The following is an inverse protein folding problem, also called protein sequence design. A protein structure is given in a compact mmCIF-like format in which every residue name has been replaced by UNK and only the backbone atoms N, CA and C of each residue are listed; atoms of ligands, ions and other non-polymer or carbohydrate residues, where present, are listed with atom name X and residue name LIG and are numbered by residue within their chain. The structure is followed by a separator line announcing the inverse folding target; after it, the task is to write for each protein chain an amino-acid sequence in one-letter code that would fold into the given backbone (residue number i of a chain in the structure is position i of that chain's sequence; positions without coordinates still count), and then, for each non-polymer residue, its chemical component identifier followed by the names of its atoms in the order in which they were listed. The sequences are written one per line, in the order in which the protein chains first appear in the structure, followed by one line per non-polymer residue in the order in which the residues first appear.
data_IF_386505992768
#
_entry.id   IF_386505992768
#
_cell.length_a   1.000
_cell.length_b   1.000
_cell.length_c   1.000
_cell.angle_alpha   90.00
_cell.angle_beta   90.00
_cell.angle_gamma   90.00
#
_symmetry.space_group_name_H-M   'P 1'
#
loop_
_entity.id
_entity.type
_entity.pdbx_description
1 polymer ?
#
# COMPACT_ATOMS: atom_id res chain seq x y z
N UNK A 1 -37.39 10.56 0.17
CA UNK A 1 -35.87 11.06 0.06
C UNK A 1 -34.93 10.32 0.77
N UNK A 2 -34.52 9.48 0.35
CA UNK A 2 -33.92 8.15 1.20
C UNK A 2 -32.50 8.60 0.87
N UNK A 3 -31.85 8.81 2.32
CA UNK A 3 -30.03 9.24 2.45
C UNK A 3 -29.67 7.67 1.93
N UNK A 4 -28.76 7.71 0.89
CA UNK A 4 -27.74 6.53 0.99
C UNK A 4 -27.10 6.22 2.04
N UNK A 5 -27.48 5.52 2.94
CA UNK A 5 -27.04 4.60 3.94
C UNK A 5 -25.27 3.74 3.58
N UNK A 6 -24.14 4.13 3.53
CA UNK A 6 -23.19 3.78 3.43
C UNK A 6 -23.25 2.33 3.88
N UNK A 7 -22.60 1.25 2.91
CA UNK A 7 -22.91 -0.20 2.81
C UNK A 7 -22.16 -0.51 4.71
N UNK A 8 -22.92 -0.94 5.20
CA UNK A 8 -22.41 -1.31 6.50
C UNK A 8 -21.30 -2.26 6.76
N UNK A 9 -20.16 -1.81 7.20
CA UNK A 9 -19.00 -3.11 6.51
C UNK A 9 -18.99 -3.88 7.23
N UNK A 10 -18.75 -5.21 6.49
CA UNK A 10 -18.80 -6.42 6.51
C UNK A 10 -18.19 -6.91 7.88
N UNK A 11 -18.84 -7.42 8.90
CA UNK A 11 -18.22 -7.47 10.44
C UNK A 11 -16.38 -8.67 9.94
N UNK A 12 -16.54 -8.94 8.38
CA UNK A 12 -15.22 -9.97 8.52
C UNK A 12 -14.51 -9.12 7.78
N UNK A 13 -14.78 -8.33 7.02
CA UNK A 13 -14.23 -7.13 6.95
C UNK A 13 -13.16 -6.41 7.47
N UNK A 14 -14.16 -5.75 8.26
CA UNK A 14 -13.09 -5.35 9.59
C UNK A 14 -12.31 -6.03 10.30
N UNK A 15 -12.83 -7.27 10.58
CA UNK A 15 -11.56 -8.35 10.36
C UNK A 15 -10.21 -8.60 10.15
N UNK A 16 -10.69 -8.56 8.64
CA UNK A 16 -9.60 -8.53 7.51
C UNK A 16 -8.34 -7.44 7.59
N UNK A 17 -9.01 -5.77 7.96
CA UNK A 17 -8.32 -4.96 8.20
C UNK A 17 -7.55 -4.80 9.19
N UNK A 18 -8.05 -5.79 10.54
CA UNK A 18 -7.58 -5.52 12.01
C UNK A 18 -6.14 -6.70 11.94
N UNK A 19 -6.64 -8.05 11.22
CA UNK A 19 -5.89 -8.96 11.02
C UNK A 19 -4.28 -8.53 10.19
N UNK A 20 -4.57 -7.77 9.09
CA UNK A 20 -3.84 -7.61 8.34
C UNK A 20 -3.00 -6.16 8.74
N UNK A 21 -3.46 -5.29 9.35
CA UNK A 21 -2.59 -4.20 9.92
C UNK A 21 -1.59 -4.63 11.36
N UNK A 22 -2.10 -5.62 11.88
CA UNK A 22 -0.96 -6.32 12.80
C UNK A 22 -0.13 -6.78 12.10
N UNK A 23 -0.20 -7.66 11.02
CA UNK A 23 1.17 -7.87 9.96
C UNK A 23 2.00 -6.69 8.76
N UNK A 24 1.20 -5.34 9.68
CA UNK A 24 2.06 -4.36 8.65
C UNK A 24 1.37 -4.78 7.27
N UNK A 25 0.31 -5.20 6.86
CA UNK A 25 -0.43 -5.37 5.88
C UNK A 25 -1.77 -3.89 5.87
N UNK A 26 -1.90 -3.63 4.36
CA UNK A 26 -3.70 -2.73 4.23
C UNK A 26 -4.11 -3.38 3.20
N UNK A 27 -5.52 -3.94 3.56
CA UNK A 27 -6.10 -3.93 2.48
C UNK A 27 -6.15 -3.07 1.41
N UNK A 28 -5.89 -3.55 0.12
CA UNK A 28 -6.60 -3.00 -1.05
C UNK A 28 -7.66 -2.93 -1.66
N UNK A 29 -8.00 -4.67 -1.73
CA UNK A 29 -9.11 -5.35 -2.29
C UNK A 29 -9.39 -6.26 -1.88
N UNK A 30 -10.68 -7.03 -2.16
CA UNK A 30 -11.12 -8.52 -1.83
C UNK A 30 -11.31 -8.95 -3.33
N UNK A 31 -10.83 -10.24 -3.77
CA UNK A 31 -11.00 -10.91 -5.09
C UNK A 31 -11.69 -11.56 -5.14
N UNK A 32 -11.81 -12.08 -3.96
CA UNK A 32 -12.81 -13.70 -4.17
C UNK A 32 -12.60 -13.90 -2.49
N UNK A 33 -14.18 -14.68 -2.52
CA UNK A 33 -14.32 -15.53 -1.49
C UNK A 33 -13.93 -17.03 -1.76
N UNK A 34 -13.97 -17.61 -0.89
CA UNK A 34 -13.34 -19.05 -1.18
C UNK A 34 -14.56 -19.76 -0.57
N UNK A 35 -14.66 -21.20 -0.98
CA UNK A 35 -15.70 -22.01 0.20
C UNK A 35 -15.33 -22.81 0.72
N UNK A 36 -13.41 -22.77 1.31
CA UNK A 36 -12.88 -23.26 2.37
C UNK A 36 -12.68 -22.14 3.44
N UNK A 37 -13.53 -20.89 3.11
CA UNK A 37 -13.28 -19.61 4.30
C UNK A 37 -12.22 -19.40 3.88
N UNK A 38 -11.44 -19.51 2.60
CA UNK A 38 -10.48 -18.45 2.78
C UNK A 38 -10.74 -17.17 1.96
N UNK A 39 -9.65 -16.19 1.76
CA UNK A 39 -10.33 -14.84 0.74
C UNK A 39 -8.90 -14.38 0.11
N UNK A 40 -9.10 -14.41 -0.84
CA UNK A 40 -7.92 -13.98 -2.38
C UNK A 40 -8.31 -12.19 -2.15
N UNK A 41 -6.63 -11.63 -1.77
CA UNK A 41 -7.08 -10.28 -1.43
C UNK A 41 -6.00 -9.29 -2.30
N UNK A 42 -6.17 -8.23 -2.54
CA UNK A 42 -4.81 -7.47 -2.91
C UNK A 42 -4.44 -6.78 -1.65
N UNK A 43 -3.14 -6.81 -1.18
CA UNK A 43 -2.85 -6.10 0.12
C UNK A 43 -1.63 -5.19 -0.63
N UNK A 44 -1.26 -3.98 0.58
CA UNK A 44 -0.75 -3.02 0.02
C UNK A 44 0.85 -3.38 1.42
N UNK A 45 1.84 -3.42 0.79
CA UNK A 45 2.62 -3.22 2.29
C UNK A 45 3.82 -1.73 1.96
N UNK A 46 4.25 -1.44 3.19
CA UNK A 46 5.74 -0.05 2.78
C UNK A 46 6.41 -1.39 2.97
N UNK A 47 7.26 -1.55 2.16
CA UNK A 47 8.34 -2.08 1.59
C UNK A 47 10.01 -0.91 1.89
N UNK A 48 10.89 -1.43 2.27
CA UNK A 48 11.94 -0.87 2.18
C UNK A 48 12.78 -0.92 0.73
N UNK A 49 12.99 0.23 0.32
CA UNK A 49 13.62 0.11 -0.99
C UNK A 49 14.76 0.70 -1.46
N UNK A 50 15.73 0.70 -2.33
CA UNK A 50 17.17 1.42 -2.26
C UNK A 50 17.34 2.57 -3.40
N UNK A 51 16.81 3.97 -2.38
CA UNK A 51 16.60 5.46 -3.31
C UNK A 51 17.97 5.86 -3.52
N UNK A 52 18.87 5.29 -4.07
CA UNK A 52 20.19 5.40 -4.18
C UNK A 52 21.15 6.29 -3.14
N UNK A 53 22.49 6.23 -3.63
CA UNK A 53 23.52 6.70 -2.53
C UNK A 53 23.47 6.40 -1.34
N UNK A 54 22.87 5.33 -1.07
CA UNK A 54 22.59 4.74 0.50
C UNK A 54 21.51 5.21 1.07
N UNK A 55 20.27 5.82 0.72
CA UNK A 55 19.09 6.25 1.16
C UNK A 55 18.37 5.61 1.13
N UNK A 56 17.48 5.00 2.09
CA UNK A 56 16.40 3.98 1.95
C UNK A 56 15.14 4.55 1.80
N UNK A 57 14.25 4.35 0.89
CA UNK A 57 12.87 5.17 0.71
C UNK A 57 11.87 3.95 0.81
N UNK A 58 10.87 4.33 1.66
CA UNK A 58 9.57 3.10 1.38
C UNK A 58 8.64 3.39 0.55
N UNK A 59 8.06 2.24 -0.15
CA UNK A 59 7.02 2.81 -1.13
C UNK A 59 5.71 1.44 -1.02
N UNK A 60 4.72 1.90 -1.16
CA UNK A 60 3.69 1.32 -0.98
C UNK A 60 3.90 0.04 -2.22
N UNK A 61 4.02 -1.62 -2.00
CA UNK A 61 4.26 -2.47 -2.79
C UNK A 61 2.67 -3.28 -2.64
N UNK A 62 2.02 -3.30 -3.88
CA UNK A 62 1.03 -3.93 -3.75
C UNK A 62 1.26 -5.50 -4.59
N UNK A 63 0.68 -6.61 -3.66
CA UNK A 63 0.69 -7.80 -4.39
C UNK A 63 -0.67 -8.60 -3.89
N UNK A 64 -1.00 -9.66 -4.68
CA UNK A 64 -1.73 -10.80 -4.10
C UNK A 64 -1.20 -11.53 -2.72
N UNK A 65 -2.23 -11.85 -2.09
CA UNK A 65 -2.34 -12.86 -0.67
C UNK A 65 -3.51 -13.59 -1.23
N UNK A 66 -3.23 -14.73 -0.30
CA UNK A 66 -4.80 -15.41 0.17
C UNK A 66 -4.07 -15.72 1.44
N UNK A 67 -5.67 -15.72 2.50
CA UNK A 67 -5.72 -15.52 3.90
C UNK A 67 -6.52 -16.08 4.22
N UNK A 68 -6.46 -17.18 5.43
CA UNK A 68 -7.94 -17.51 6.22
C UNK A 68 -8.08 -16.61 8.08
N UNK A 69 -8.95 -16.40 8.47
CA UNK A 69 -9.26 -15.76 9.48
C UNK A 69 -9.49 -17.03 10.09
N UNK A 70 -9.26 -17.01 11.58
CA UNK A 70 -9.44 -17.94 12.71
C UNK A 70 -11.22 -17.45 13.18
N UNK A 71 -11.54 -18.64 13.73
CA UNK A 71 -13.23 -18.19 14.64
C UNK A 71 -13.34 -17.21 15.07
N UNK A 72 -12.05 -16.32 15.91
CA UNK A 72 -11.78 -15.25 16.79
C UNK A 72 -11.24 -14.13 15.96
N UNK A 73 -11.18 -14.38 14.16
CA UNK A 73 -11.42 -13.29 13.51
C UNK A 73 -9.74 -12.96 12.79
N UNK A 74 -9.10 -13.91 13.75
CA UNK A 74 -7.56 -13.23 13.80
C UNK A 74 -6.99 -14.05 12.17
N UNK A 75 -5.75 -13.09 12.04
CA UNK A 75 -4.87 -13.97 10.56
C UNK A 75 -4.69 -15.15 10.74
N UNK A 76 -5.26 -16.31 10.41
CA UNK A 76 -4.08 -17.93 10.70
C UNK A 76 -3.20 -18.02 9.41
N UNK A 77 -3.66 -17.62 8.39
CA UNK A 77 -2.65 -17.84 7.55
C UNK A 77 -1.97 -17.12 6.37
N UNK A 78 -1.14 -16.77 5.80
CA UNK A 78 -1.09 -15.53 4.60
C UNK A 78 -0.20 -16.50 3.41
N UNK A 79 -0.82 -16.50 2.37
CA UNK A 79 0.19 -17.04 1.12
C UNK A 79 0.54 -15.94 0.29
N UNK A 80 1.79 -15.08 -0.18
CA UNK A 80 1.57 -14.12 -0.88
C UNK A 80 3.32 -13.93 -0.81
N UNK A 81 4.12 -14.91 0.15
CA UNK A 81 5.66 -14.04 0.16
C UNK A 81 6.23 -14.14 -1.41
N UNK A 82 6.26 -15.13 -2.29
CA UNK A 82 6.40 -14.92 -3.59
C UNK A 82 6.31 -13.91 -4.37
N UNK A 83 5.05 -13.87 -4.05
CA UNK A 83 4.19 -12.49 -4.79
C UNK A 83 4.90 -11.20 -4.20
N UNK A 84 5.27 -11.13 -2.90
CA UNK A 84 5.51 -10.18 -2.62
C UNK A 84 7.06 -9.44 -2.91
N UNK A 85 8.00 -10.55 -2.83
CA UNK A 85 9.30 -10.70 -3.74
C UNK A 85 9.17 -9.78 -5.00
N UNK A 86 8.47 -10.50 -6.06
CA UNK A 86 8.29 -9.80 -7.04
C UNK A 86 8.16 -8.66 -6.97
N UNK A 87 6.98 -7.97 -7.23
CA UNK A 87 5.89 -7.16 -6.69
C UNK A 87 7.35 -6.29 -6.13
N UNK A 88 7.94 -6.38 -5.49
CA UNK A 88 9.26 -5.39 -4.23
C UNK A 88 10.12 -5.33 -5.28
N UNK A 89 10.90 -6.13 -6.40
CA UNK A 89 11.63 -5.84 -7.60
C UNK A 89 11.06 -4.55 -8.83
N UNK A 90 9.62 -4.95 -8.84
CA UNK A 90 8.80 -4.05 -9.61
C UNK A 90 8.73 -2.77 -9.48
N UNK A 91 8.75 -2.59 -7.53
CA UNK A 91 9.11 -1.51 -7.23
C UNK A 91 10.24 -0.86 -6.86
N UNK A 92 10.83 -1.59 -6.89
CA UNK A 92 12.54 -1.10 -7.08
C UNK A 92 12.61 -0.29 -8.47
N UNK A 93 12.84 -1.08 -9.59
CA UNK A 93 12.59 -0.59 -10.80
C UNK A 93 11.57 1.00 -11.27
N UNK A 94 10.53 0.63 -10.46
CA UNK A 94 9.95 1.80 -10.81
C UNK A 94 9.86 3.17 -9.82
N UNK A 95 10.88 2.63 -8.97
CA UNK A 95 11.34 3.96 -8.07
C UNK A 95 12.66 4.13 -8.38
N UNK A 96 13.38 3.44 -9.23
CA UNK A 96 14.50 3.96 -9.95
C UNK A 96 14.28 4.50 -11.28
N UNK A 97 13.11 4.39 -11.80
CA UNK A 97 12.16 5.02 -13.09
C UNK A 97 12.12 6.49 -12.44
N UNK A 98 11.21 6.64 -11.52
CA UNK A 98 10.46 8.32 -11.07
C UNK A 98 12.01 8.98 -10.93
N UNK A 99 13.21 8.57 -9.93
CA UNK A 99 14.34 8.84 -9.74
C UNK A 99 15.11 9.48 -10.98
N UNK A 100 15.46 8.59 -11.83
CA UNK A 100 16.14 9.23 -12.95
C UNK A 100 14.85 9.66 -13.84
N UNK A 101 14.18 9.99 -13.86
CA UNK A 101 13.51 11.07 -14.61
C UNK A 101 12.67 11.89 -14.12
N UNK A 102 13.72 12.16 -13.02
CA UNK A 102 13.30 13.82 -12.30
C UNK A 102 11.81 13.73 -11.70
N UNK A 103 11.02 13.09 -11.69
CA UNK A 103 9.71 12.22 -11.35
C UNK A 103 9.15 12.86 -9.77
N UNK A 104 10.82 12.45 -8.97
CA UNK A 104 10.34 12.61 -7.37
C UNK A 104 10.80 13.94 -6.72
N UNK A 105 10.23 14.34 -6.05
CA UNK A 105 10.41 15.35 -5.37
C UNK A 105 10.76 15.44 -3.44
N UNK A 106 11.62 16.09 -3.48
CA UNK A 106 12.32 15.73 -1.76
C UNK A 106 11.32 16.06 -1.03
N UNK A 107 11.53 15.70 0.03
CA UNK A 107 10.79 16.04 1.36
C UNK A 107 10.82 17.34 1.50
N UNK A 108 9.72 17.75 1.76
CA UNK A 108 8.95 19.12 2.10
C UNK A 108 9.51 20.34 1.62
N UNK A 109 9.79 20.14 0.09
CA UNK A 109 10.55 20.95 -1.11
C UNK A 109 8.57 21.09 -1.56
N UNK A 110 8.56 22.65 -2.58
CA UNK A 110 7.62 22.04 -3.83
C UNK A 110 7.32 21.51 -4.75
N UNK A 111 6.55 20.91 -5.35
CA UNK A 111 6.59 20.09 -6.14
C UNK A 111 7.27 20.48 -7.38
N UNK A 112 8.58 20.07 -8.20
CA UNK A 112 9.18 20.71 -9.29
C UNK A 112 8.48 20.44 -10.23
N UNK A 113 8.29 21.09 -11.43
CA UNK A 113 7.47 20.90 -13.13
C UNK A 113 7.86 19.50 -13.54
N UNK A 114 6.90 18.73 -12.94
CA UNK A 114 7.36 17.18 -14.04
C UNK A 114 7.11 16.10 -12.74
N UNK A 115 7.25 16.61 -11.39
CA UNK A 115 7.46 15.41 -10.18
C UNK A 115 6.04 15.50 -10.39
N UNK A 116 5.91 13.98 -10.08
CA UNK A 116 4.45 13.45 -10.00
C UNK A 116 4.35 13.00 -8.50
N UNK A 117 5.53 12.66 -7.88
CA UNK A 117 5.92 11.60 -6.62
C UNK A 117 6.18 13.10 -5.83
N UNK A 118 6.07 12.45 -4.63
CA UNK A 118 6.75 13.42 -3.00
C UNK A 118 7.30 12.63 -2.48
N UNK A 119 8.36 12.54 -1.33
CA UNK A 119 9.01 12.18 -0.23
C UNK A 119 8.48 12.71 0.88
N UNK A 120 7.47 12.08 1.69
CA UNK A 120 6.53 12.13 2.91
C UNK A 120 7.57 11.75 4.00
N UNK A 121 7.79 12.29 5.24
CA UNK A 121 7.87 11.50 6.27
C UNK A 121 6.42 10.42 7.14
N UNK A 122 6.52 9.92 7.16
CA UNK A 122 5.44 9.34 7.85
C UNK A 122 5.22 9.07 9.24
N UNK A 123 4.26 8.94 10.34
CA UNK A 123 4.30 8.70 11.60
C UNK A 123 5.01 7.63 12.32
N UNK A 124 5.74 6.54 11.82
CA UNK A 124 7.37 6.19 12.08
C UNK A 124 8.18 7.16 12.17
N UNK A 125 8.49 7.91 11.38
CA UNK A 125 9.38 8.89 11.09
C UNK A 125 10.45 8.49 9.14
N UNK A 126 9.36 7.22 8.99
CA UNK A 126 10.09 6.76 7.35
C UNK A 126 9.61 7.96 6.39
N UNK A 127 10.80 8.10 5.27
CA UNK A 127 10.92 8.67 4.06
C UNK A 127 9.95 7.69 3.37
N UNK A 128 8.90 8.03 2.81
CA UNK A 128 7.83 7.47 2.25
C UNK A 128 7.38 8.00 0.82
N UNK A 129 7.43 7.18 -0.30
CA UNK A 129 7.41 8.05 -1.52
C UNK A 129 5.84 7.82 -1.71
N UNK A 130 5.22 9.48 -1.90
CA UNK A 130 3.62 9.27 -2.28
C UNK A 130 3.58 10.30 -3.38
N UNK A 131 2.37 9.30 -4.38
CA UNK A 131 1.88 10.22 -5.27
C UNK A 131 1.91 11.43 -5.00
N UNK A 132 1.79 12.66 -5.59
CA UNK A 132 1.63 14.16 -5.51
C UNK A 132 0.23 14.14 -5.86
N UNK A 133 -0.71 14.59 -4.89
CA UNK A 133 -1.79 14.88 -4.64
C UNK A 133 -1.95 16.48 -6.38
N UNK A 134 -2.40 16.27 -7.46
CA UNK A 134 -2.33 17.43 -7.82
C UNK A 134 -3.81 18.01 -7.43
N UNK A 135 -3.72 19.13 -6.12
CA UNK A 135 -4.85 19.36 -5.93
C UNK A 135 -5.39 20.71 -7.33
N UNK A 136 -6.54 20.74 -7.62
CA UNK A 136 -7.50 21.46 -8.37
C UNK A 136 -6.98 22.72 -7.56
N UNK A 137 -6.02 23.86 -7.14
CA UNK A 137 -6.21 24.64 -6.29
C UNK A 137 -5.56 25.66 -7.90
N UNK A 138 -7.30 26.36 -7.71
CA UNK A 138 -7.24 27.30 -8.22
C UNK A 138 -7.14 28.59 -6.95
N UNK A 139 -6.18 29.15 -7.29
CA UNK A 139 -5.36 30.65 -6.66
C UNK A 139 -6.04 31.66 -7.95
#
# INVERSE_FOLDING_TARGET
MTDPQAPAANPDEALLHAGLARRGLELAGIDAHRPDGSYDLQVTRLQALDGGHGHTLYAPVRFPCRVRLTAAGELDWLDGDAAADAARADAQAWLSMLIANKQLAPAGAPLPPGATHRIETDAAGRPVVRRARFGLGFH
#
